data_IF_662085694420
#
_entry.id   IF_662085694420
#
_cell.length_a   1.000
_cell.length_b   1.000
_cell.length_c   1.000
_cell.angle_alpha   90.00
_cell.angle_beta   90.00
_cell.angle_gamma   90.00
#
_symmetry.space_group_name_H-M   'P 1'
#
loop_
_entity.id
_entity.type
_entity.pdbx_description
1 polymer ?
#
# COMPACT_ATOMS: atom_id res chain seq x y z
N UNK A 1 -24.33 -13.63 -6.31
CA UNK A 1 -24.09 -12.90 -6.57
C UNK A 1 -23.02 -12.34 -6.99
N UNK A 2 -22.81 -11.64 -8.02
CA UNK A 2 -21.96 -11.79 -8.92
C UNK A 2 -20.65 -10.62 -8.93
N UNK A 3 -19.71 -10.79 -8.09
CA UNK A 3 -18.39 -9.86 -8.04
C UNK A 3 -18.32 -8.82 -8.94
N UNK A 4 -18.70 -7.71 -8.90
CA UNK A 4 -18.39 -6.67 -10.09
C UNK A 4 -17.06 -7.15 -10.46
N UNK A 5 -16.52 -6.83 -11.78
CA UNK A 5 -14.80 -6.56 -12.13
C UNK A 5 -14.47 -5.53 -11.32
N UNK A 6 -13.59 -5.32 -10.40
CA UNK A 6 -12.80 -4.17 -9.70
C UNK A 6 -12.02 -3.53 -10.76
N UNK A 7 -12.64 -1.95 -10.76
CA UNK A 7 -12.50 -1.15 -11.52
C UNK A 7 -11.10 -0.96 -11.81
N UNK A 8 -9.78 -1.29 -12.56
CA UNK A 8 -8.51 -1.49 -12.45
C UNK A 8 -8.03 0.55 -12.59
N UNK A 9 -8.97 1.08 -12.36
CA UNK A 9 -8.45 2.59 -12.75
C UNK A 9 -9.29 3.49 -11.76
N UNK A 10 -9.80 3.13 -10.68
CA UNK A 10 -10.22 3.56 -9.59
C UNK A 10 -8.88 3.98 -8.42
N UNK A 11 -8.52 5.43 -8.66
CA UNK A 11 -8.02 6.00 -7.68
C UNK A 11 -8.21 5.43 -6.34
N UNK A 12 -7.31 4.78 -5.39
CA UNK A 12 -7.93 4.11 -4.20
C UNK A 12 -8.03 5.55 -3.44
N UNK A 13 -8.95 5.12 -2.53
CA UNK A 13 -9.68 5.67 -1.16
C UNK A 13 -8.13 6.13 -0.14
N UNK A 14 -8.00 7.31 0.17
CA UNK A 14 -7.40 7.21 1.76
C UNK A 14 -6.88 6.44 2.39
N UNK A 15 -8.51 5.66 3.11
CA UNK A 15 -8.13 4.80 3.55
C UNK A 15 -7.69 3.50 3.26
N UNK A 16 -7.99 3.30 2.50
CA UNK A 16 -7.70 2.29 1.37
C UNK A 16 -6.24 1.98 1.51
N UNK A 17 -5.51 3.27 1.26
CA UNK A 17 -4.01 3.61 1.47
C UNK A 17 -3.75 3.41 3.20
N UNK A 18 -4.25 4.20 3.96
CA UNK A 18 -3.59 4.44 5.25
C UNK A 18 -3.97 2.57 5.64
N UNK A 19 -4.81 1.74 5.16
CA UNK A 19 -4.71 0.52 5.58
C UNK A 19 -3.24 -0.23 4.94
N UNK A 20 -3.33 -0.36 3.86
CA UNK A 20 -1.75 -0.75 3.18
C UNK A 20 -1.22 -0.20 4.01
N UNK A 21 -0.60 0.72 3.80
CA UNK A 21 0.39 1.50 4.77
C UNK A 21 0.98 0.68 5.75
N UNK A 22 -0.26 0.72 6.53
CA UNK A 22 -0.37 0.18 8.05
C UNK A 22 -0.07 -1.56 8.35
N UNK A 23 -0.04 -2.25 7.29
CA UNK A 23 -0.10 -3.22 6.82
C UNK A 23 1.09 -3.59 6.70
N UNK A 24 1.96 -3.27 6.02
CA UNK A 24 3.11 -3.24 5.63
C UNK A 24 4.01 -2.73 6.69
N UNK A 25 3.72 -1.90 7.30
CA UNK A 25 4.19 -1.62 8.62
C UNK A 25 4.39 -2.34 9.69
N UNK A 26 3.02 -2.76 9.55
CA UNK A 26 3.17 -4.55 10.82
C UNK A 26 3.75 -5.42 10.74
N UNK A 27 4.24 -5.19 9.36
CA UNK A 27 5.29 -6.77 9.61
C UNK A 27 6.05 -6.96 10.12
N UNK A 28 6.55 -8.10 10.81
CA UNK A 28 8.15 -8.13 11.52
C UNK A 28 9.22 -8.20 10.59
N UNK A 29 9.68 -7.00 11.06
CA UNK A 29 11.19 -7.13 10.32
C UNK A 29 12.24 -7.02 11.20
N UNK A 30 13.37 -8.71 10.99
CA UNK A 30 13.94 -9.41 11.44
C UNK A 30 15.91 -8.87 11.66
N UNK A 31 15.60 -7.25 10.53
CA UNK A 31 16.80 -6.35 10.31
C UNK A 31 16.70 -5.59 10.02
N UNK A 32 17.81 -4.64 10.45
CA UNK A 32 17.85 -3.17 9.57
C UNK A 32 17.38 -3.29 8.16
N UNK A 33 18.01 -4.20 7.61
CA UNK A 33 18.01 -4.21 6.06
C UNK A 33 16.36 -4.83 5.48
N UNK A 34 16.05 -5.16 6.36
CA UNK A 34 14.25 -5.81 6.20
C UNK A 34 13.23 -4.47 6.61
N UNK A 35 13.53 -3.81 7.70
CA UNK A 35 13.09 -2.84 7.79
C UNK A 35 13.08 -1.13 6.80
N UNK A 36 13.82 -1.72 6.39
CA UNK A 36 14.43 -0.39 5.29
C UNK A 36 13.56 -1.13 3.81
N UNK A 37 13.67 -2.04 3.16
CA UNK A 37 12.53 -2.75 2.93
C UNK A 37 11.12 -2.76 2.92
N UNK A 38 10.73 -2.98 4.22
CA UNK A 38 9.62 -2.89 4.28
C UNK A 38 9.43 -1.06 4.71
N UNK A 39 10.21 -0.04 4.67
CA UNK A 39 9.90 1.41 4.66
C UNK A 39 9.76 1.39 2.98
N UNK A 40 10.38 1.05 2.29
CA UNK A 40 10.47 1.60 0.55
C UNK A 40 9.49 0.97 0.11
N UNK A 41 8.40 -0.15 0.69
CA UNK A 41 6.99 -0.38 -0.06
C UNK A 41 6.24 0.13 0.34
N UNK A 42 6.17 0.83 2.04
CA UNK A 42 4.98 1.42 2.51
C UNK A 42 5.16 2.75 1.83
N UNK A 43 6.30 3.57 1.37
CA UNK A 43 6.83 4.59 0.86
C UNK A 43 6.18 4.42 -1.05
N UNK A 44 6.49 3.46 -1.60
CA UNK A 44 5.76 3.06 -3.02
C UNK A 44 4.73 3.27 -2.80
N UNK A 45 3.38 2.83 -2.13
CA UNK A 45 1.99 3.18 -2.03
C UNK A 45 1.84 4.36 -1.84
N UNK A 46 2.34 4.87 -0.70
CA UNK A 46 1.80 6.32 -1.10
C UNK A 46 2.23 7.28 -2.10
N UNK A 47 3.45 7.07 -2.94
CA UNK A 47 4.13 7.54 -4.36
C UNK A 47 3.03 7.81 -5.01
N UNK A 48 2.60 6.06 -5.66
CA UNK A 48 1.69 5.46 -6.34
C UNK A 48 0.38 6.23 -6.61
N UNK A 49 -0.12 6.10 -5.15
CA UNK A 49 -1.32 6.59 -4.84
C UNK A 49 -1.45 8.55 -5.24
N UNK A 50 -0.40 9.13 -4.64
CA UNK A 50 -0.01 10.33 -5.64
C UNK A 50 0.10 10.27 -6.63
N UNK A 51 0.59 9.46 -7.98
CA UNK A 51 0.79 9.85 -8.93
C UNK A 51 -0.50 9.56 -9.73
N UNK A 52 -1.32 8.19 -9.43
CA UNK A 52 -2.52 8.09 -10.20
C UNK A 52 -3.87 9.39 -9.58
N UNK A 53 -3.73 9.91 -9.12
CA UNK A 53 -4.53 11.17 -8.55
C UNK A 53 -4.40 12.49 -9.96
#
# INVERSE_FOLDING_TARGET
MAVKPHDFRAVKEPAEIDAEVAEILGEDAADLAAEVEQLDRAHNVLRDALQEN
#
